data_IF_868795686549
#
_entry.id   IF_868795686549
#
_cell.length_a   1.000
_cell.length_b   1.000
_cell.length_c   1.000
_cell.angle_alpha   90.00
_cell.angle_beta   90.00
_cell.angle_gamma   90.00
#
_symmetry.space_group_name_H-M   'P 1'
#
loop_
_entity.id
_entity.type
_entity.pdbx_description
1 polymer ?
#
# COMPACT_ATOMS: atom_id res chain seq x y z
N UNK A 1 18.27 -1.86 -21.09
CA UNK A 1 16.62 -2.45 -21.54
C UNK A 1 15.69 -1.63 -21.24
N UNK A 2 14.66 -1.58 -22.15
CA UNK A 2 13.82 -0.60 -22.56
C UNK A 2 12.69 -0.95 -21.84
N UNK A 3 11.70 0.49 -21.26
CA UNK A 3 10.74 -0.25 -20.41
C UNK A 3 9.13 -0.70 -21.12
N UNK A 4 9.33 -1.14 -22.23
CA UNK A 4 8.83 -1.94 -23.09
C UNK A 4 8.63 -3.16 -22.77
N UNK A 5 10.09 -3.61 -22.71
CA UNK A 5 10.21 -5.39 -22.27
C UNK A 5 8.98 -5.61 -21.07
N UNK A 6 9.37 -4.28 -19.87
CA UNK A 6 8.61 -4.86 -19.13
C UNK A 6 7.39 -5.17 -18.74
N UNK A 7 6.51 -4.48 -19.52
CA UNK A 7 5.11 -4.36 -19.77
C UNK A 7 4.56 -5.70 -20.13
N UNK A 8 4.87 -6.41 -20.85
CA UNK A 8 4.85 -7.55 -21.57
C UNK A 8 5.18 -8.74 -20.20
N UNK A 9 6.29 -8.49 -19.77
CA UNK A 9 6.51 -9.65 -18.79
C UNK A 9 5.38 -9.84 -17.36
N UNK A 10 5.31 -8.01 -16.97
CA UNK A 10 4.43 -7.47 -16.06
C UNK A 10 2.65 -8.59 -16.39
N UNK A 11 2.51 -8.22 -17.50
CA UNK A 11 1.34 -8.36 -18.04
C UNK A 11 1.14 -9.96 -18.36
N UNK A 12 2.03 -10.69 -18.83
CA UNK A 12 1.95 -12.19 -18.81
C UNK A 12 2.23 -13.00 -17.54
N UNK A 13 2.79 -11.90 -16.37
CA UNK A 13 2.77 -12.66 -15.00
C UNK A 13 1.71 -11.68 -13.77
N UNK A 14 1.00 -10.96 -14.50
CA UNK A 14 -0.02 -10.80 -13.52
C UNK A 14 -0.92 -11.84 -13.56
N UNK A 15 -1.01 -12.14 -12.27
CA UNK A 15 -1.85 -13.40 -11.65
C UNK A 15 -3.61 -13.36 -11.76
N UNK A 16 -3.67 -12.14 -12.13
CA UNK A 16 -4.99 -11.60 -12.46
C UNK A 16 -5.01 -10.97 -13.62
N UNK A 17 -5.81 -11.99 -14.61
CA UNK A 17 -6.58 -11.10 -15.41
C UNK A 17 -7.83 -9.96 -15.56
N UNK A 18 -8.53 -10.09 -14.38
CA UNK A 18 -9.31 -9.50 -14.11
C UNK A 18 -9.21 -7.84 -13.74
N UNK A 19 -7.34 -7.99 -12.88
CA UNK A 19 -7.05 -6.71 -13.01
C UNK A 19 -6.95 -5.77 -13.69
N UNK A 20 -6.36 -6.51 -14.97
CA UNK A 20 -6.25 -6.22 -16.34
C UNK A 20 -7.25 -5.44 -16.59
N UNK A 21 -8.17 -6.24 -16.94
CA UNK A 21 -9.55 -5.96 -17.20
C UNK A 21 -10.14 -4.79 -16.69
N UNK A 22 -10.23 -4.29 -15.42
CA UNK A 22 -10.21 -3.17 -14.74
C UNK A 22 -9.17 -2.26 -15.10
N UNK A 23 -8.37 -1.92 -15.66
CA UNK A 23 -7.21 -1.11 -15.94
C UNK A 23 -7.56 -0.59 -17.15
N UNK A 24 -8.24 -1.18 -18.45
CA UNK A 24 -8.35 -1.17 -19.63
C UNK A 24 -9.57 -0.40 -20.07
N UNK A 25 -11.19 -0.71 -18.89
CA UNK A 25 -11.61 -0.63 -19.14
C UNK A 25 -11.90 1.24 -18.27
N UNK A 26 -11.06 1.16 -17.53
CA UNK A 26 -10.86 2.96 -16.95
C UNK A 26 -9.99 3.79 -18.37
N UNK A 27 -9.05 2.95 -19.20
CA UNK A 27 -8.17 3.75 -20.36
C UNK A 27 -9.53 4.03 -21.39
N UNK A 28 -10.15 2.76 -21.84
CA UNK A 28 -11.34 3.41 -22.35
C UNK A 28 -12.67 4.50 -22.51
N UNK A 29 -13.14 4.02 -21.30
CA UNK A 29 -14.49 4.77 -20.74
C UNK A 29 -13.99 5.56 -19.72
N UNK A 30 -12.93 5.98 -19.04
CA UNK A 30 -12.62 6.77 -17.79
C UNK A 30 -13.18 6.45 -16.54
N UNK A 31 -13.86 5.03 -16.57
CA UNK A 31 -14.71 4.78 -15.36
C UNK A 31 -14.09 3.18 -14.71
N UNK A 32 -13.73 3.31 -13.51
CA UNK A 32 -13.59 2.09 -12.18
C UNK A 32 -14.26 1.94 -11.54
N UNK A 33 -14.61 0.50 -11.03
CA UNK A 33 -15.57 0.12 -10.01
C UNK A 33 -14.58 -0.87 -9.71
N UNK A 34 -14.80 -0.18 -8.08
CA UNK A 34 -13.86 -0.62 -7.09
C UNK A 34 -15.15 -1.13 -6.00
N UNK A 35 -16.22 -1.33 -6.04
CA UNK A 35 -17.26 -1.77 -4.74
C UNK A 35 -17.24 -3.54 -4.03
N UNK A 36 -16.56 -4.00 -4.99
CA UNK A 36 -16.71 -5.29 -5.44
C UNK A 36 -14.93 -6.27 -4.93
N UNK A 37 -14.21 -4.80 -4.95
CA UNK A 37 -12.39 -5.79 -5.02
C UNK A 37 -12.41 -5.81 -3.61
N UNK A 38 -11.93 -7.12 -2.93
CA UNK A 38 -10.97 -7.34 -2.08
C UNK A 38 -9.94 -7.16 -1.67
N UNK A 39 -9.84 -6.57 -0.53
CA UNK A 39 -9.04 -5.62 -0.37
C UNK A 39 -7.09 -5.78 -0.79
N UNK A 40 -6.82 -7.52 -0.95
CA UNK A 40 -5.52 -8.01 -1.54
C UNK A 40 -5.64 -7.68 -3.16
N UNK A 41 -6.84 -7.73 -4.31
CA UNK A 41 -7.08 -7.63 -5.12
C UNK A 41 -7.00 -5.77 -5.10
N UNK A 42 -7.39 -5.21 -4.73
CA UNK A 42 -7.35 -3.90 -4.49
C UNK A 42 -5.77 -3.24 -4.11
N UNK A 43 -5.10 -3.70 -3.19
CA UNK A 43 -3.90 -3.67 -3.22
C UNK A 43 -2.45 -4.03 -4.73
N UNK A 44 -3.01 -4.98 -5.26
CA UNK A 44 -2.59 -5.46 -6.40
C UNK A 44 -3.15 -4.32 -7.63
N UNK A 45 -4.08 -3.86 -7.52
CA UNK A 45 -4.38 -3.42 -8.64
C UNK A 45 -3.72 -1.74 -8.08
N UNK A 46 -3.53 -1.36 -7.58
CA UNK A 46 -2.86 0.00 -6.30
C UNK A 46 -1.37 0.01 -6.98
N UNK A 47 -0.70 -1.12 -7.00
CA UNK A 47 0.32 -1.78 -7.73
C UNK A 47 0.68 -1.63 -8.77
N UNK A 48 -0.21 -2.41 -9.55
CA UNK A 48 -0.14 -2.19 -11.16
C UNK A 48 -0.42 -0.83 -11.26
N UNK A 49 -1.14 -0.32 -11.34
CA UNK A 49 -1.35 1.30 -11.55
C UNK A 49 -0.30 2.00 -11.29
N UNK A 50 0.36 2.29 -10.38
CA UNK A 50 1.85 2.44 -9.71
C UNK A 50 2.42 2.67 -10.61
N UNK A 51 3.06 1.58 -11.23
CA UNK A 51 3.31 0.52 -12.50
C UNK A 51 3.71 1.48 -14.03
N UNK A 52 2.16 1.46 -13.90
CA UNK A 52 2.07 2.74 -15.22
C UNK A 52 1.51 3.99 -14.88
N UNK A 53 2.08 4.55 -13.96
CA UNK A 53 2.06 5.48 -13.31
C UNK A 53 0.62 6.31 -12.98
N UNK A 54 -0.41 5.91 -13.63
CA UNK A 54 -1.60 6.55 -13.53
C UNK A 54 -2.26 7.30 -12.61
N UNK A 55 -1.72 8.36 -11.73
CA UNK A 55 -1.34 9.28 -11.11
C UNK A 55 -3.20 9.37 -10.14
N UNK A 56 -4.16 9.47 -11.05
CA UNK A 56 -5.58 9.64 -10.81
C UNK A 56 -6.44 8.38 -10.10
N UNK A 57 -5.61 7.05 -10.59
CA UNK A 57 -5.93 5.69 -10.35
C UNK A 57 -5.55 5.71 -8.85
N UNK A 58 -4.33 6.09 -8.64
CA UNK A 58 -3.49 5.53 -6.93
C UNK A 58 -4.24 6.42 -5.98
N UNK A 59 -4.40 8.02 -6.32
CA UNK A 59 -4.96 8.28 -5.05
C UNK A 59 -6.60 7.52 -4.87
N UNK A 60 -7.27 7.61 -5.95
CA UNK A 60 -8.45 6.85 -5.86
C UNK A 60 -8.70 5.65 -5.24
N UNK A 61 -7.71 4.56 -5.60
CA UNK A 61 -7.71 3.44 -5.01
C UNK A 61 -7.04 3.53 -3.72
N UNK A 62 -6.38 4.34 -3.42
CA UNK A 62 -5.92 4.51 -1.79
C UNK A 62 -7.37 5.28 -0.59
N UNK A 63 -8.01 5.96 -1.60
CA UNK A 63 -8.70 6.43 -0.91
C UNK A 63 -10.01 5.36 -0.66
N UNK A 64 -10.13 4.76 -1.42
CA UNK A 64 -11.09 2.85 -1.46
C UNK A 64 -10.48 2.21 -0.27
N UNK A 65 -9.20 2.02 -0.07
CA UNK A 65 -8.90 0.86 0.94
C UNK A 65 -8.78 1.44 2.01
N UNK A 66 -8.83 3.18 2.45
CA UNK A 66 -9.18 3.36 3.36
C UNK A 66 -10.45 3.01 4.30
N UNK A 67 -11.56 3.56 3.35
CA UNK A 67 -12.80 3.80 3.50
C UNK A 67 -13.32 2.72 3.74
N UNK A 68 -13.10 1.65 2.60
CA UNK A 68 -14.10 0.03 1.99
C UNK A 68 -13.14 -1.20 2.93
N UNK A 69 -11.64 -1.31 2.67
CA UNK A 69 -10.94 -1.90 3.23
C UNK A 69 -10.18 -1.88 4.38
N UNK A 70 -10.77 -1.49 5.59
CA UNK A 70 -9.96 -1.12 6.75
C UNK A 70 -9.70 -2.19 7.08
N UNK A 71 -10.14 -3.22 7.47
CA UNK A 71 -10.13 -4.41 8.26
C UNK A 71 -9.09 -5.07 7.59
N UNK A 72 -9.17 -5.25 6.26
CA UNK A 72 -7.61 -5.76 5.71
C UNK A 72 -6.33 -5.07 5.68
N UNK A 73 -6.49 -4.01 6.03
CA UNK A 73 -5.56 -3.39 5.93
C UNK A 73 -5.05 -3.58 7.37
N UNK A 74 -5.65 -4.00 8.45
CA UNK A 74 -5.05 -3.84 10.27
C UNK A 74 -4.81 -5.53 10.63
N UNK A 75 -5.74 -6.20 9.50
CA UNK A 75 -4.93 -7.95 9.22
C UNK A 75 -3.40 -8.03 9.03
N UNK A 76 -2.15 -7.44 9.09
CA UNK A 76 -1.18 -7.28 8.66
C UNK A 76 -0.66 -5.69 8.46
N UNK A 77 -0.03 -4.90 9.74
CA UNK A 77 0.20 -3.60 9.54
C UNK A 77 1.41 -3.80 9.17
N UNK A 78 2.32 -4.48 9.15
CA UNK A 78 3.99 -4.81 9.32
C UNK A 78 3.91 -4.60 7.62
N UNK A 79 3.05 -6.01 7.01
CA UNK A 79 3.43 -5.97 5.57
C UNK A 79 3.00 -4.86 4.43
N UNK A 80 1.51 -3.93 5.06
CA UNK A 80 0.99 -3.60 4.30
C UNK A 80 1.92 -2.29 4.72
N UNK A 81 2.49 -1.60 5.98
CA UNK A 81 3.59 -0.77 5.92
C UNK A 81 4.74 -0.88 5.17
N UNK A 82 5.19 -1.79 4.91
CA UNK A 82 6.54 -2.77 4.17
C UNK A 82 6.08 -2.19 2.63
N UNK A 83 4.96 -2.52 2.03
CA UNK A 83 4.43 -2.40 0.74
C UNK A 83 4.39 -0.89 0.53
N UNK A 84 3.42 -0.74 1.42
CA UNK A 84 3.76 1.14 0.80
C UNK A 84 4.92 1.97 1.05
N UNK A 85 5.79 1.98 1.71
CA UNK A 85 7.27 2.01 1.69
C UNK A 85 7.89 1.89 0.51
N UNK A 86 7.74 0.81 0.17
CA UNK A 86 8.52 0.66 -1.20
C UNK A 86 7.88 1.70 -2.13
N UNK A 87 6.88 1.90 -1.76
CA UNK A 87 6.00 2.93 -3.24
C UNK A 87 5.33 4.40 -2.82
N UNK A 88 6.81 5.28 -3.23
CA UNK A 88 6.87 6.46 -2.73
C UNK A 88 5.83 7.44 -2.89
N UNK A 89 4.58 6.52 -4.09
CA UNK A 89 3.39 7.41 -4.46
C UNK A 89 1.92 7.27 -3.56
N UNK A 90 2.13 5.86 -2.70
CA UNK A 90 1.40 5.79 -1.72
C UNK A 90 1.00 6.25 -0.73
N UNK A 91 0.79 7.85 -0.86
CA UNK A 91 1.17 9.02 0.10
C UNK A 91 -0.24 8.71 1.46
N UNK A 92 -1.11 8.29 0.64
CA UNK A 92 -2.56 8.50 1.52
C UNK A 92 -2.54 7.04 2.93
N UNK A 93 -2.02 6.17 2.05
CA UNK A 93 -1.76 4.68 2.84
C UNK A 93 -0.73 5.06 3.81
N UNK A 94 0.64 5.76 3.04
CA UNK A 94 1.87 5.93 4.14
C UNK A 94 1.16 7.25 5.68
N UNK A 95 0.29 7.99 5.28
CA UNK A 95 -0.01 8.74 6.09
C UNK A 95 -0.99 7.54 7.25
N UNK A 96 -1.77 7.25 6.54
CA UNK A 96 -3.06 6.60 7.41
C UNK A 96 -2.09 5.44 8.21
N UNK A 97 -0.75 4.87 7.37
CA UNK A 97 -0.02 4.06 7.88
C UNK A 97 0.62 4.73 9.47
N UNK A 98 1.28 6.08 9.43
CA UNK A 98 1.50 6.78 10.43
C UNK A 98 0.89 7.20 11.42
N UNK A 99 -0.40 7.69 11.18
CA UNK A 99 -1.31 8.06 12.09
C UNK A 99 -1.82 6.47 13.25
N UNK A 100 -1.62 5.61 12.65
CA UNK A 100 -2.32 4.49 13.53
C UNK A 100 -0.97 4.32 14.22
N UNK A 101 -0.05 3.92 13.89
CA UNK A 101 1.67 3.60 14.43
C UNK A 101 1.92 4.55 15.83
N UNK A 102 1.78 5.97 15.21
CA UNK A 102 1.69 6.93 16.21
C UNK A 102 0.71 7.17 17.64
N UNK A 103 -0.61 6.42 17.09
CA UNK A 103 -1.37 6.25 18.09
C UNK A 103 -1.31 5.38 19.08
N UNK A 104 -0.77 3.95 18.21
CA UNK A 104 -0.75 3.14 19.04
C UNK A 104 0.68 2.26 18.74
N UNK A 105 1.57 2.96 19.27
CA UNK A 105 3.40 2.14 18.73
C UNK A 105 3.41 0.61 19.01
N UNK A 106 2.24 0.15 20.33
CA UNK A 106 1.95 -1.81 20.32
C UNK A 106 1.84 -2.06 19.20
N UNK A 107 1.41 -1.87 18.03
CA UNK A 107 1.26 -2.49 16.80
C UNK A 107 2.19 -2.88 15.69
N UNK A 108 3.63 -1.94 16.27
CA UNK A 108 4.75 -2.43 15.40
C UNK A 108 5.39 -3.09 16.44
N UNK A 109 5.69 -2.34 17.50
CA UNK A 109 6.83 -3.24 18.44
C UNK A 109 6.40 -4.05 19.41
N UNK A 110 5.48 -4.46 19.51
CA UNK A 110 4.58 -5.99 20.28
C UNK A 110 4.44 -7.17 18.88
N UNK A 111 4.79 -6.65 17.87
CA UNK A 111 4.68 -7.78 17.16
C UNK A 111 5.77 -9.00 16.56
N UNK A 112 5.75 -10.15 16.61
CA UNK A 112 6.22 -10.74 16.56
C UNK A 112 6.85 -10.77 14.61
N UNK A 113 6.87 -9.88 14.04
CA UNK A 113 7.15 -9.54 12.79
C UNK A 113 8.01 -8.22 12.92
N UNK A 114 8.11 -7.20 14.16
CA UNK A 114 8.95 -6.20 14.45
C UNK A 114 10.49 -6.59 13.68
N UNK A 115 11.18 -7.42 14.39
CA UNK A 115 12.59 -8.20 13.54
C UNK A 115 12.77 -7.83 12.21
N UNK A 116 11.99 -7.93 11.93
CA UNK A 116 12.45 -8.27 9.49
C UNK A 116 12.03 -6.41 9.28
N UNK A 117 11.72 -5.68 10.02
CA UNK A 117 11.34 -4.39 10.05
C UNK A 117 12.73 -3.79 9.26
N UNK A 118 12.67 -2.83 7.97
CA UNK A 118 13.97 -2.51 7.75
C UNK A 118 14.56 -1.60 8.99
N UNK A 119 15.71 -0.95 8.83
CA UNK A 119 16.24 -0.64 9.67
C UNK A 119 16.25 0.91 9.28
N UNK A 120 16.09 1.68 7.90
CA UNK A 120 15.50 2.73 7.91
C UNK A 120 14.05 2.67 7.90
N UNK A 121 13.11 2.03 8.01
CA UNK A 121 12.05 2.24 7.97
C UNK A 121 11.91 2.92 9.48
N UNK A 122 12.40 1.97 10.01
CA UNK A 122 12.39 2.13 11.85
C UNK A 122 12.85 3.62 12.19
N UNK A 123 14.19 3.57 11.76
CA UNK A 123 14.97 4.73 11.81
C UNK A 123 14.09 6.38 11.38
N UNK A 124 13.29 6.47 10.56
CA UNK A 124 11.74 6.98 9.93
C UNK A 124 11.33 7.40 11.14
N UNK A 125 10.70 6.12 11.40
CA UNK A 125 9.76 5.88 12.53
C UNK A 125 9.96 6.54 13.91
N UNK A 126 11.22 5.94 14.74
CA UNK A 126 11.67 6.41 15.76
C UNK A 126 12.10 8.03 15.76
N UNK A 127 12.70 8.56 14.78
CA UNK A 127 12.87 10.09 14.12
C UNK A 127 11.58 11.32 14.31
N UNK A 128 10.18 10.50 14.70
CA UNK A 128 8.96 11.04 14.39
C UNK A 128 8.68 11.83 16.53
N UNK A 129 8.54 13.14 16.69
CA UNK A 129 8.15 13.31 17.83
C UNK A 129 6.66 12.81 18.47
N UNK A 130 6.00 12.19 17.41
CA UNK A 130 4.39 12.33 17.65
C UNK A 130 4.27 10.91 18.32
N UNK A 131 5.37 9.88 18.14
CA UNK A 131 5.20 8.58 18.39
C UNK A 131 4.87 8.43 19.84
N UNK A 132 3.40 7.73 20.19
CA UNK A 132 3.30 7.81 21.69
C UNK A 132 3.35 6.53 21.81
N UNK A 133 4.89 6.24 22.54
CA UNK A 133 6.05 5.40 23.24
C UNK A 133 6.85 6.00 24.17
N UNK A 134 6.68 5.29 25.24
CA UNK A 134 7.81 5.61 26.66
C UNK A 134 9.38 5.30 25.88
N UNK A 135 9.69 6.13 25.95
CA UNK A 135 11.61 6.28 25.60
C UNK A 135 11.74 5.04 26.15
N UNK A 136 11.74 5.02 27.33
CA UNK A 136 12.38 3.45 28.12
C UNK A 136 12.06 1.98 27.83
N UNK A 137 11.07 1.43 26.94
CA UNK A 137 10.81 0.77 26.34
C UNK A 137 11.51 0.25 25.35
N UNK A 138 12.08 1.12 24.84
CA UNK A 138 13.27 0.81 23.15
C UNK A 138 14.10 -0.07 23.30
#
# INVERSE_FOLDING_TARGET
>A
MGREKRWEIYFKETKSPHLFNVILKFIYCGKIELKNLQGPDALNLLIAVDELNIQQLISYIQEYLVENQIEFLHQNPIGILETVCQHGTFTDLWNFRLEDICEKAEILFDSDKFINIKATLLELLLKRDDLNMEEIKI
#
